data_IF_690196405225
#
_entry.id   IF_690196405225
#
_cell.length_a   1.000
_cell.length_b   1.000
_cell.length_c   1.000
_cell.angle_alpha   90.00
_cell.angle_beta   90.00
_cell.angle_gamma   90.00
#
_symmetry.space_group_name_H-M   'P 1'
#
loop_
_entity.id
_entity.type
_entity.pdbx_description
1 polymer ?
#
# COMPACT_ATOMS: atom_id res chain seq x y z
N UNK A 1 -37.51 46.77 -20.15
CA UNK A 1 -36.44 47.18 -19.98
C UNK A 1 -35.60 46.92 -18.32
N UNK A 2 -36.62 47.10 -17.18
CA UNK A 2 -36.27 47.07 -16.25
C UNK A 2 -36.33 45.72 -16.03
N UNK A 3 -37.00 45.02 -16.20
CA UNK A 3 -37.04 43.59 -15.70
C UNK A 3 -36.54 42.83 -16.42
N UNK A 4 -35.69 43.20 -17.26
CA UNK A 4 -34.91 42.10 -18.24
C UNK A 4 -33.21 42.28 -17.09
N UNK A 5 -33.05 43.85 -16.71
CA UNK A 5 -32.05 44.00 -15.67
C UNK A 5 -32.44 43.24 -14.35
N UNK A 6 -33.51 43.24 -13.70
CA UNK A 6 -33.77 42.53 -12.74
C UNK A 6 -33.31 41.35 -12.98
N UNK A 7 -33.72 40.31 -13.78
CA UNK A 7 -33.69 39.16 -13.81
C UNK A 7 -32.06 38.62 -14.33
N UNK A 8 -31.54 39.40 -15.10
CA UNK A 8 -29.80 39.70 -14.98
C UNK A 8 -29.22 39.40 -13.61
N UNK A 9 -29.88 40.42 -12.33
CA UNK A 9 -28.89 41.08 -11.20
C UNK A 9 -29.53 39.16 -10.54
N UNK A 10 -30.65 38.95 -10.80
CA UNK A 10 -30.63 37.53 -10.22
C UNK A 10 -29.83 36.36 -10.29
N UNK A 11 -29.39 36.21 -11.91
CA UNK A 11 -28.40 35.37 -12.21
C UNK A 11 -27.40 35.30 -11.77
N UNK A 12 -26.74 36.48 -11.46
CA UNK A 12 -25.25 36.75 -10.94
C UNK A 12 -25.02 36.86 -9.33
N UNK A 13 -26.39 36.89 -8.51
CA UNK A 13 -26.54 36.32 -7.16
C UNK A 13 -26.60 35.26 -6.99
N UNK A 14 -26.60 34.20 -7.92
CA UNK A 14 -26.67 32.57 -7.65
C UNK A 14 -25.61 32.06 -7.73
N UNK A 15 -24.09 32.84 -8.34
CA UNK A 15 -22.86 32.42 -7.85
C UNK A 15 -22.01 32.27 -7.32
N UNK A 16 -21.69 31.85 -5.74
CA UNK A 16 -20.52 30.52 -5.81
C UNK A 16 -21.80 29.98 -4.92
N UNK A 17 -21.84 28.90 -5.15
CA UNK A 17 -22.23 27.52 -4.03
C UNK A 17 -21.01 26.35 -4.90
N UNK A 18 -20.39 26.92 -5.72
CA UNK A 18 -19.19 26.27 -6.00
C UNK A 18 -18.30 25.76 -5.14
N UNK A 19 -18.94 24.81 -4.17
CA UNK A 19 -18.00 24.01 -3.24
C UNK A 19 -17.00 23.23 -4.15
N UNK A 20 -15.49 24.04 -4.01
CA UNK A 20 -14.53 23.48 -4.93
C UNK A 20 -13.96 21.88 -3.87
N UNK A 21 -14.05 21.11 -4.49
CA UNK A 21 -13.54 19.54 -3.50
C UNK A 21 -12.41 20.02 -2.91
N UNK A 22 -11.75 20.26 -1.69
CA UNK A 22 -10.61 21.12 -1.19
C UNK A 22 -9.20 19.78 -2.00
N UNK A 23 -8.93 20.43 -3.55
CA UNK A 23 -7.75 19.98 -4.39
C UNK A 23 -6.44 19.15 -3.65
N UNK A 24 -6.92 18.19 -3.17
CA UNK A 24 -5.81 17.21 -2.61
C UNK A 24 -4.63 17.46 -3.34
N UNK A 25 -3.42 17.96 -2.20
CA UNK A 25 -2.61 19.32 -2.50
C UNK A 25 -1.94 17.88 -3.52
N UNK A 26 -1.51 18.48 -4.59
CA UNK A 26 -0.89 17.59 -5.83
C UNK A 26 0.79 17.71 -6.07
N UNK A 27 1.33 18.60 -4.81
CA UNK A 27 2.26 18.67 -3.90
C UNK A 27 2.64 17.19 -3.29
N UNK A 28 1.80 15.93 -2.93
CA UNK A 28 2.68 14.69 -2.61
C UNK A 28 2.71 13.69 -3.37
N UNK A 29 2.86 14.41 -4.41
CA UNK A 29 2.90 13.58 -5.74
C UNK A 29 4.73 13.13 -6.07
N UNK A 30 5.31 12.25 -5.62
CA UNK A 30 6.28 11.14 -5.64
C UNK A 30 6.71 10.33 -5.30
N UNK A 31 6.32 9.60 -3.38
CA UNK A 31 6.75 9.03 -3.14
C UNK A 31 6.20 7.44 -3.51
N UNK A 32 7.35 6.82 -3.68
CA UNK A 32 7.24 5.71 -4.26
C UNK A 32 6.61 4.93 -3.12
N UNK A 33 5.63 4.59 -3.11
CA UNK A 33 4.71 3.86 -1.90
C UNK A 33 5.17 2.26 -2.03
N UNK A 34 5.52 1.79 -0.49
CA UNK A 34 5.70 0.55 -0.29
C UNK A 34 4.51 0.15 0.20
N UNK A 35 3.70 -1.06 -0.46
CA UNK A 35 3.23 -2.26 -0.06
C UNK A 35 3.88 -3.86 0.70
N UNK A 36 3.91 -4.20 1.77
CA UNK A 36 4.47 -5.35 1.60
C UNK A 36 2.96 -6.32 2.42
N UNK A 37 3.03 -7.40 1.00
CA UNK A 37 2.25 -8.65 1.52
C UNK A 37 2.87 -9.65 1.75
N UNK A 38 2.48 -10.25 2.88
CA UNK A 38 3.10 -11.73 3.63
C UNK A 38 1.93 -12.65 3.08
N UNK A 39 2.59 -13.85 2.94
CA UNK A 39 1.95 -14.78 2.54
C UNK A 39 2.15 -16.19 3.99
N UNK A 40 1.24 -16.33 5.09
CA UNK A 40 1.61 -17.49 5.73
C UNK A 40 1.71 -18.76 5.32
N UNK A 41 2.95 -19.58 5.55
CA UNK A 41 3.17 -20.82 5.56
C UNK A 41 3.20 -20.56 3.49
N UNK A 42 3.31 -19.46 2.91
CA UNK A 42 3.63 -19.99 1.31
C UNK A 42 5.35 -20.29 1.05
N UNK A 43 5.09 -21.43 1.03
CA UNK A 43 6.59 -22.11 0.35
C UNK A 43 7.60 -21.74 -1.01
N UNK A 44 8.65 -22.04 -0.28
CA UNK A 44 9.85 -21.41 -1.60
C UNK A 44 8.90 -21.98 -3.04
N UNK A 45 8.34 -23.25 -3.27
CA UNK A 45 8.49 -23.74 -4.64
C UNK A 45 7.16 -23.74 -4.83
N UNK A 46 5.86 -23.38 -3.88
CA UNK A 46 4.89 -23.01 -4.21
C UNK A 46 3.70 -22.54 -5.41
N UNK A 47 4.80 -21.50 -5.99
CA UNK A 47 4.75 -21.19 -7.40
C UNK A 47 5.10 -22.62 -9.08
N UNK A 48 5.76 -22.63 -8.29
CA UNK A 48 6.36 -24.31 -9.85
C UNK A 48 4.98 -25.23 -9.97
N UNK A 49 4.19 -25.54 -9.16
CA UNK A 49 3.60 -26.85 -9.59
C UNK A 49 1.72 -26.12 -9.60
N UNK A 50 1.67 -25.22 -9.45
CA UNK A 50 0.18 -24.26 -9.36
C UNK A 50 0.44 -23.20 -10.53
N UNK A 51 -0.70 -23.10 -11.11
CA UNK A 51 -1.03 -21.84 -11.66
C UNK A 51 -0.97 -20.34 -11.16
N UNK A 52 -0.37 -19.72 -11.09
CA UNK A 52 -0.25 -18.37 -10.22
C UNK A 52 -0.41 -17.13 -11.36
N UNK A 53 -0.55 -16.47 -12.25
CA UNK A 53 -0.33 -15.57 -13.51
C UNK A 53 -0.73 -13.97 -12.28
N UNK A 54 -0.51 -13.97 -11.43
CA UNK A 54 -0.74 -12.47 -10.93
C UNK A 54 0.80 -12.61 -10.19
N UNK A 55 1.30 -13.70 -9.88
CA UNK A 55 2.73 -13.94 -9.23
C UNK A 55 3.79 -14.42 -10.41
N UNK A 56 3.29 -14.48 -11.36
CA UNK A 56 4.10 -14.76 -12.84
C UNK A 56 4.72 -13.29 -13.58
N UNK A 57 3.40 -12.88 -13.29
CA UNK A 57 3.28 -11.03 -13.76
C UNK A 57 4.44 -10.46 -12.85
N UNK A 58 4.42 -10.64 -11.27
CA UNK A 58 5.44 -10.31 -10.04
C UNK A 58 6.54 -10.51 -10.65
N UNK A 59 6.62 -11.38 -10.92
CA UNK A 59 8.05 -12.12 -11.26
C UNK A 59 8.48 -11.68 -12.66
N UNK A 60 8.19 -11.61 -13.60
CA UNK A 60 8.27 -10.90 -15.07
C UNK A 60 8.41 -9.74 -14.71
N UNK A 61 8.20 -8.61 -13.94
CA UNK A 61 8.17 -7.41 -13.72
C UNK A 61 9.00 -6.91 -12.69
N UNK A 62 9.69 -7.99 -12.07
CA UNK A 62 10.25 -7.75 -10.49
C UNK A 62 11.05 -8.53 -10.51
N UNK A 63 11.72 -8.79 -9.24
CA UNK A 63 13.01 -9.50 -8.76
C UNK A 63 12.28 -10.78 -7.95
N UNK A 64 12.79 -12.09 -8.09
CA UNK A 64 12.35 -13.46 -7.49
C UNK A 64 13.58 -13.83 -6.80
N UNK A 65 13.53 -13.88 -5.59
CA UNK A 65 14.84 -15.05 -4.66
C UNK A 65 14.30 -16.58 -5.09
N UNK A 66 15.62 -17.18 -5.01
CA UNK A 66 14.86 -18.45 -5.33
C UNK A 66 14.62 -19.35 -3.68
N UNK A 67 14.98 -18.64 -2.59
CA UNK A 67 14.21 -18.97 -1.32
C UNK A 67 14.70 -18.02 -0.59
N UNK A 68 13.82 -17.74 0.74
CA UNK A 68 14.82 -16.84 1.58
C UNK A 68 14.31 -17.88 2.85
N UNK A 69 15.62 -18.09 3.74
CA UNK A 69 15.99 -18.88 4.96
C UNK A 69 15.28 -18.29 5.75
N UNK A 70 13.74 -18.37 6.85
CA UNK A 70 13.49 -18.15 7.87
C UNK A 70 14.46 -18.08 9.48
N UNK A 71 13.92 -17.35 10.25
CA UNK A 71 14.85 -17.55 12.10
C UNK A 71 14.42 -19.18 12.06
N UNK A 72 15.29 -19.62 13.27
CA UNK A 72 15.56 -21.07 13.30
C UNK A 72 13.90 -21.60 13.91
N UNK A 73 13.34 -20.51 14.50
CA UNK A 73 12.24 -21.32 14.63
C UNK A 73 11.36 -20.71 13.90
N UNK A 74 10.71 -21.69 12.82
CA UNK A 74 9.52 -21.29 11.74
C UNK A 74 7.93 -21.35 12.20
N UNK A 75 7.83 -20.61 13.47
CA UNK A 75 6.78 -20.06 13.52
C UNK A 75 6.35 -18.84 12.66
N UNK A 76 4.88 -18.55 12.93
CA UNK A 76 4.12 -17.62 12.27
C UNK A 76 4.41 -16.14 13.25
N UNK A 77 4.51 -16.28 14.27
CA UNK A 77 4.79 -15.09 14.66
C UNK A 77 6.60 -14.77 15.17
N UNK A 78 7.13 -15.50 15.46
CA UNK A 78 8.84 -15.36 14.94
C UNK A 78 8.86 -15.12 13.91
N UNK A 79 8.46 -15.46 12.78
CA UNK A 79 8.94 -15.32 11.02
C UNK A 79 8.30 -13.88 11.10
N UNK A 80 7.36 -13.36 10.88
CA UNK A 80 6.69 -12.29 10.93
C UNK A 80 7.27 -11.37 11.46
N UNK A 81 7.62 -11.47 12.45
CA UNK A 81 8.38 -10.23 13.55
C UNK A 81 9.48 -10.23 12.71
N UNK A 82 10.66 -10.77 12.88
CA UNK A 82 11.77 -11.34 12.02
C UNK A 82 11.86 -10.32 10.94
N UNK A 83 10.98 -10.64 10.17
CA UNK A 83 10.76 -10.45 8.44
C UNK A 83 10.96 -8.52 8.67
N UNK A 84 9.52 -8.02 9.48
CA UNK A 84 9.15 -6.89 9.49
C UNK A 84 10.48 -5.99 10.19
N UNK A 85 11.08 -6.69 11.04
CA UNK A 85 12.09 -5.68 12.37
C UNK A 85 13.47 -6.03 11.99
N UNK A 86 13.49 -6.98 11.26
CA UNK A 86 14.82 -7.68 10.88
C UNK A 86 15.78 -8.13 12.26
N UNK A 87 15.21 -8.07 13.62
CA UNK A 87 15.58 -8.84 14.61
C UNK A 87 15.28 -9.77 14.92
N UNK A 88 15.98 -11.35 15.22
CA UNK A 88 15.67 -12.40 15.99
C UNK A 88 14.57 -12.30 17.57
N UNK A 89 13.77 -12.64 17.37
CA UNK A 89 13.02 -12.68 18.92
C UNK A 89 13.77 -13.34 20.07
N UNK A 90 14.77 -14.34 19.64
CA UNK A 90 15.67 -14.95 20.72
C UNK A 90 16.53 -13.44 21.34
N UNK A 91 17.15 -12.54 20.41
CA UNK A 91 17.67 -11.62 20.52
C UNK A 91 16.87 -10.36 21.68
N UNK A 92 15.34 -10.42 21.37
CA UNK A 92 14.75 -9.26 21.81
C UNK A 92 14.63 -10.07 24.13
N UNK A 93 14.70 -11.48 23.48
CA UNK A 93 14.50 -11.62 25.41
C UNK A 93 15.57 -11.81 26.08
N UNK A 94 16.90 -11.82 25.72
CA UNK A 94 17.82 -11.28 26.28
C UNK A 94 18.36 -9.87 26.70
N UNK A 95 17.50 -9.02 25.68
CA UNK A 95 17.47 -7.21 25.95
C UNK A 95 16.33 -6.71 26.96
N UNK A 96 15.33 -7.97 27.33
CA UNK A 96 14.83 -7.76 28.11
C UNK A 96 14.54 -8.40 30.22
N UNK A 97 15.70 -9.03 29.54
CA UNK A 97 16.24 -9.22 31.13
C UNK A 97 17.72 -8.41 31.68
#
# INVERSE_FOLDING_TARGET
>A
MKRLSSLLLLLILLKPFTCHPAGRNEKEKSSNKLLLVSFDGFRWNYDQDVDTPNMDLLVKQGVKAEYITPPFVTMTSPSHFTTITGRSRSELHLLLE
#
